data_IF_328198119352
#
_entry.id   IF_328198119352
#
_cell.length_a   1.000
_cell.length_b   1.000
_cell.length_c   1.000
_cell.angle_alpha   90.00
_cell.angle_beta   90.00
_cell.angle_gamma   90.00
#
_symmetry.space_group_name_H-M   'P 1'
#
loop_
_entity.id
_entity.type
_entity.pdbx_description
1 polymer ?
#
# COMPACT_ATOMS: atom_id res chain seq x y z
N UNK A 1 -4.10 -3.67 32.80
CA UNK A 1 -5.48 -3.17 33.50
C UNK A 1 -6.01 -2.12 34.71
N UNK A 2 -6.85 -2.02 34.59
CA UNK A 2 -7.21 -1.08 36.05
C UNK A 2 -8.21 -2.44 36.70
N UNK A 3 -8.22 -2.74 38.05
CA UNK A 3 -9.05 -3.13 39.21
C UNK A 3 -10.10 -2.73 39.42
N UNK A 4 -11.47 -3.62 38.88
CA UNK A 4 -12.53 -3.33 38.89
C UNK A 4 -13.10 -2.10 37.93
N UNK A 5 -12.52 -1.99 36.96
CA UNK A 5 -13.09 -1.56 35.59
C UNK A 5 -13.92 -2.77 34.89
N UNK A 6 -13.40 -3.97 34.80
CA UNK A 6 -13.89 -4.97 34.04
C UNK A 6 -15.56 -5.03 34.04
N UNK A 7 -16.08 -5.69 32.88
CA UNK A 7 -17.46 -5.56 32.93
C UNK A 7 -17.80 -7.12 32.10
N UNK A 8 -19.38 -7.72 32.58
CA UNK A 8 -19.76 -8.68 32.10
C UNK A 8 -20.76 -7.98 31.26
N UNK A 9 -21.07 -9.00 30.01
CA UNK A 9 -21.71 -8.73 28.58
C UNK A 9 -22.01 -9.67 27.89
N UNK A 10 -23.05 -10.10 28.06
CA UNK A 10 -23.78 -11.32 27.31
C UNK A 10 -23.67 -11.44 26.39
N UNK A 11 -22.68 -12.09 25.42
CA UNK A 11 -22.94 -12.55 24.15
C UNK A 11 -22.37 -13.49 23.41
N UNK A 12 -23.11 -13.82 22.56
CA UNK A 12 -23.22 -15.23 21.66
C UNK A 12 -21.42 -15.18 20.86
N UNK A 13 -21.29 -14.03 19.99
CA UNK A 13 -19.99 -13.61 19.32
C UNK A 13 -19.70 -12.65 19.32
N UNK A 14 -18.20 -12.20 19.47
CA UNK A 14 -17.08 -11.64 19.51
C UNK A 14 -16.49 -11.31 18.71
N UNK A 15 -16.85 -9.83 17.56
CA UNK A 15 -15.88 -9.45 16.36
C UNK A 15 -14.58 -8.79 16.61
N UNK A 16 -13.78 -9.41 16.87
CA UNK A 16 -12.39 -8.90 17.31
C UNK A 16 -11.76 -8.17 15.72
N UNK A 17 -11.26 -6.61 15.82
CA UNK A 17 -10.63 -6.21 14.60
C UNK A 17 -9.72 -5.41 15.01
N UNK A 18 -8.49 -5.74 15.46
CA UNK A 18 -7.28 -5.45 16.09
C UNK A 18 -6.17 -4.68 15.01
N UNK A 19 -6.77 -4.57 13.48
CA UNK A 19 -5.60 -3.91 12.42
C UNK A 19 -5.07 -5.23 11.56
N UNK A 20 -4.28 -4.73 10.53
CA UNK A 20 -4.35 -5.10 9.76
C UNK A 20 -3.02 -5.41 9.55
N UNK A 21 -1.95 -6.23 8.69
CA UNK A 21 -0.67 -6.26 8.53
C UNK A 21 -0.60 -6.51 7.17
N UNK A 22 0.36 -6.09 6.15
CA UNK A 22 0.71 -6.43 4.66
C UNK A 22 1.11 -8.01 4.88
N UNK A 23 0.55 -8.81 3.90
CA UNK A 23 0.88 -9.82 3.67
C UNK A 23 2.24 -9.47 2.47
N UNK A 24 3.45 -10.28 2.87
CA UNK A 24 4.20 -9.93 2.37
C UNK A 24 5.39 -11.15 2.33
N UNK A 25 5.23 -12.14 2.46
CA UNK A 25 5.76 -13.45 2.26
C UNK A 25 6.50 -13.59 1.30
N UNK A 26 5.91 -13.22 -0.42
CA UNK A 26 5.99 -13.27 -1.45
C UNK A 26 7.81 -12.58 -2.41
N UNK A 27 7.46 -11.43 -1.41
CA UNK A 27 8.25 -9.49 -1.45
C UNK A 27 9.41 -10.13 -0.62
N UNK A 28 9.11 -11.26 0.30
CA UNK A 28 10.64 -11.59 0.80
C UNK A 28 11.56 -12.88 -0.14
N UNK A 29 10.63 -13.79 0.16
CA UNK A 29 10.77 -14.65 -1.33
C UNK A 29 11.95 -14.21 -2.40
N UNK A 30 11.23 -13.28 -3.13
CA UNK A 30 12.24 -12.61 -4.08
C UNK A 30 13.21 -11.43 -4.06
N UNK A 31 13.19 -11.39 -2.39
CA UNK A 31 14.35 -10.73 -2.23
C UNK A 31 14.22 -9.28 -2.31
N UNK A 32 13.58 -8.52 -2.20
CA UNK A 32 12.51 -6.95 -2.46
C UNK A 32 13.09 -6.90 -1.06
N UNK A 33 14.31 -5.49 -1.40
CA UNK A 33 13.96 -4.71 -0.22
C UNK A 33 13.02 -4.49 0.69
N UNK A 34 13.41 -4.46 1.85
CA UNK A 34 12.29 -4.75 2.69
C UNK A 34 12.50 -3.42 3.71
N UNK A 35 11.18 -2.81 3.99
CA UNK A 35 11.73 -2.09 5.15
C UNK A 35 10.63 -1.78 6.46
N UNK A 36 10.29 -1.35 7.60
CA UNK A 36 9.67 -1.36 8.81
C UNK A 36 9.29 -0.01 8.82
N UNK A 37 8.14 0.23 8.16
CA UNK A 37 7.44 1.53 7.97
C UNK A 37 5.75 1.42 8.73
N UNK A 38 6.28 2.12 9.98
CA UNK A 38 4.58 2.04 11.21
C UNK A 38 3.42 2.40 10.22
N UNK A 39 3.48 4.02 9.77
CA UNK A 39 2.64 4.62 9.03
C UNK A 39 2.32 3.32 8.04
N UNK A 40 2.33 2.35 7.62
CA UNK A 40 1.99 1.22 6.14
C UNK A 40 1.95 -0.21 7.06
N UNK A 41 1.33 0.14 8.65
CA UNK A 41 1.22 -0.87 9.14
C UNK A 41 1.57 -2.20 8.96
N UNK A 42 3.46 -1.76 8.56
CA UNK A 42 4.16 -2.98 8.90
C UNK A 42 5.72 -3.12 7.83
N UNK A 43 5.90 -3.86 7.70
CA UNK A 43 7.12 -4.52 6.75
C UNK A 43 5.92 -4.03 5.00
N UNK A 44 6.54 -3.37 4.53
CA UNK A 44 6.88 -3.20 2.86
C UNK A 44 7.90 -3.05 2.08
N UNK A 45 7.84 -3.22 1.15
CA UNK A 45 8.71 -2.99 0.09
C UNK A 45 8.95 -1.88 -0.46
N UNK A 46 10.31 -1.58 -0.51
CA UNK A 46 10.72 -0.08 -0.93
C UNK A 46 10.35 -0.02 -2.67
N UNK A 47 9.98 0.98 -3.29
CA UNK A 47 9.12 1.02 -4.06
C UNK A 47 9.25 2.25 -4.96
N UNK A 48 9.73 2.57 -6.50
CA UNK A 48 9.23 3.53 -7.13
C UNK A 48 8.10 4.34 -7.12
N UNK A 49 7.94 5.32 -8.01
CA UNK A 49 7.19 6.17 -8.43
C UNK A 49 5.92 5.68 -8.75
N UNK A 50 5.92 4.40 -9.75
CA UNK A 50 5.31 3.44 -10.84
C UNK A 50 5.14 2.38 -9.77
N UNK A 51 5.29 1.94 -8.56
CA UNK A 51 5.01 1.14 -7.65
C UNK A 51 6.22 -0.32 -8.02
N UNK A 52 7.15 0.22 -9.19
CA UNK A 52 8.28 -1.19 -9.29
C UNK A 52 8.97 -1.27 -7.72
N UNK A 53 8.94 -2.40 -7.45
CA UNK A 53 10.03 -2.67 -6.42
C UNK A 53 11.16 -2.49 -6.46
N UNK A 54 12.73 -3.19 -5.47
CA UNK A 54 13.80 -3.26 -5.64
C UNK A 54 14.01 -4.20 -6.77
N UNK A 55 13.09 -4.83 -7.28
CA UNK A 55 13.58 -6.04 -7.75
C UNK A 55 12.41 -5.77 -9.39
N UNK A 56 13.32 -5.66 -9.92
CA UNK A 56 13.06 -5.23 -11.72
C UNK A 56 12.29 -6.56 -12.03
N UNK A 57 10.53 -5.44 -12.34
CA UNK A 57 9.84 -6.55 -13.55
C UNK A 57 8.81 -6.69 -12.14
N UNK A 58 9.26 -6.84 -11.06
CA UNK A 58 8.34 -6.80 -9.42
C UNK A 58 7.65 -5.43 -9.40
N UNK A 59 5.93 -5.65 -9.41
CA UNK A 59 5.39 -4.76 -9.25
C UNK A 59 4.38 -4.44 -7.74
N UNK A 60 4.19 -4.08 -7.09
CA UNK A 60 3.13 -4.18 -5.54
C UNK A 60 2.30 -3.23 -5.74
N UNK A 61 1.18 -3.32 -5.35
CA UNK A 61 -0.28 -2.31 -5.02
C UNK A 61 -1.27 -3.38 -3.91
N UNK A 62 -2.13 -1.98 -3.53
CA UNK A 62 -2.94 -1.97 -2.25
C UNK A 62 -2.31 -2.77 -0.92
N UNK A 63 -2.27 -3.32 -0.03
CA UNK A 63 -2.48 -3.50 1.22
C UNK A 63 -1.06 -4.51 1.59
N UNK A 64 -0.33 -5.04 0.71
CA UNK A 64 1.03 -5.25 -0.05
C UNK A 64 2.08 -4.15 0.18
N UNK A 65 1.40 -3.04 -0.48
CA UNK A 65 2.07 -2.03 -0.63
C UNK A 65 2.18 -1.19 0.57
N UNK A 66 1.22 -1.50 1.56
CA UNK A 66 0.91 -0.97 3.08
C UNK A 66 -0.66 -0.61 2.77
N UNK A 67 -1.43 -0.71 3.73
CA UNK A 67 -2.28 -0.87 4.57
C UNK A 67 -3.34 0.65 4.31
N UNK A 68 -4.22 0.62 3.32
CA UNK A 68 -5.23 1.97 2.82
C UNK A 68 -6.38 1.54 2.78
N UNK A 69 -7.56 2.55 2.19
CA UNK A 69 -8.70 1.92 1.51
C UNK A 69 -8.87 1.25 0.16
N UNK A 70 -9.69 0.71 0.65
CA UNK A 70 -10.31 0.17 -0.69
C UNK A 70 -9.50 0.84 -2.09
N UNK A 71 -10.71 2.02 -2.21
CA UNK A 71 -10.33 3.15 -2.97
C UNK A 71 -8.70 2.97 -3.98
N UNK A 72 -8.07 3.43 -3.04
CA UNK A 72 -6.60 3.20 -2.95
C UNK A 72 -5.59 2.23 -4.29
N UNK A 73 -6.02 1.17 -3.21
CA UNK A 73 -5.67 -0.27 -3.90
C UNK A 73 -5.84 -0.13 -5.03
N UNK A 74 -7.46 0.03 -5.76
CA UNK A 74 -7.91 -0.12 -6.81
C UNK A 74 -6.86 0.88 -7.92
N UNK A 75 -6.48 1.96 -7.64
CA UNK A 75 -5.59 3.06 -8.12
C UNK A 75 -4.59 2.76 -8.34
N UNK A 76 -3.85 2.02 -7.30
CA UNK A 76 -2.52 1.23 -7.27
C UNK A 76 -2.40 0.08 -8.21
N UNK A 77 -3.61 -0.96 -7.92
CA UNK A 77 -3.54 -1.26 -9.34
C UNK A 77 -3.30 -1.15 -10.73
N UNK A 78 -3.90 -0.38 -11.11
CA UNK A 78 -3.74 0.25 -12.07
C UNK A 78 -3.03 0.85 -12.88
N UNK A 79 -2.07 2.03 -11.46
CA UNK A 79 -0.59 2.35 -11.63
C UNK A 79 0.63 1.53 -11.20
N UNK A 80 0.40 0.42 -11.14
CA UNK A 80 1.45 -1.27 -11.21
C UNK A 80 0.95 -1.46 -12.45
N UNK A 81 -0.05 -2.12 -13.09
CA UNK A 81 -0.17 -2.25 -14.23
C UNK A 81 0.05 -1.39 -15.87
N UNK A 82 -0.15 0.16 -15.46
CA UNK A 82 0.66 0.67 -16.01
C UNK A 82 2.20 0.99 -16.00
N UNK A 83 2.47 0.88 -15.01
CA UNK A 83 4.15 0.47 -14.31
C UNK A 83 4.73 -0.60 -15.29
N UNK A 84 4.00 -1.42 -15.18
CA UNK A 84 4.10 -2.71 -15.63
C UNK A 84 4.37 -3.13 -17.16
N UNK A 85 3.44 -2.68 -18.01
CA UNK A 85 3.55 -2.17 -19.38
C UNK A 85 4.48 -1.30 -20.03
N UNK A 86 4.54 0.21 -19.39
CA UNK A 86 5.64 1.07 -19.55
C UNK A 86 6.77 0.06 -19.19
N UNK A 87 7.30 -0.74 -18.40
CA UNK A 87 8.52 -1.34 -18.15
C UNK A 87 8.81 -2.32 -19.21
N UNK A 88 7.85 -2.79 -20.14
CA UNK A 88 7.97 -3.40 -21.23
C UNK A 88 8.09 -2.68 -23.01
N UNK A 89 8.17 -1.59 -22.31
CA UNK A 89 7.90 -0.71 -23.81
C UNK A 89 6.91 -0.72 -24.48
N UNK A 90 5.94 -1.00 -23.47
CA UNK A 90 3.92 -1.14 -24.54
C UNK A 90 3.29 0.43 -24.51
N UNK A 91 2.11 0.33 -24.90
CA UNK A 91 1.14 1.69 -24.33
C UNK A 91 1.00 2.59 -25.02
N UNK A 92 1.61 2.59 -26.33
CA UNK A 92 1.33 3.08 -27.57
C UNK A 92 1.04 5.06 -27.66
N UNK A 93 2.68 5.35 -26.28
CA UNK A 93 2.32 6.83 -26.06
C UNK A 93 1.62 6.94 -25.34
N UNK A 94 0.82 6.60 -24.40
CA UNK A 94 -0.76 6.75 -23.88
C UNK A 94 -0.36 6.35 -22.39
N UNK A 95 0.79 5.74 -21.90
CA UNK A 95 0.91 5.20 -20.58
C UNK A 95 1.34 6.21 -20.01
N UNK A 96 1.96 6.92 -20.46
CA UNK A 96 2.46 8.39 -19.19
C UNK A 96 1.47 8.97 -18.93
N UNK A 97 0.62 8.90 -19.77
CA UNK A 97 -0.40 10.09 -19.40
C UNK A 97 -1.34 9.40 -18.37
N UNK A 98 -1.84 8.47 -18.90
CA UNK A 98 -2.23 7.45 -17.73
C UNK A 98 -2.02 7.09 -16.32
N UNK A 99 -0.42 6.79 -16.11
CA UNK A 99 0.08 7.25 -15.03
C UNK A 99 0.32 8.21 -13.90
N UNK A 100 0.28 9.92 -14.72
CA UNK A 100 -0.28 10.78 -14.44
C UNK A 100 -1.43 10.86 -13.35
N UNK A 101 -2.40 10.57 -14.60
CA UNK A 101 -4.26 10.31 -14.15
C UNK A 101 -4.32 9.50 -12.59
N UNK A 102 -3.26 8.08 -12.55
CA UNK A 102 -3.37 7.56 -11.42
C UNK A 102 -2.49 7.96 -10.09
N UNK A 103 -1.74 8.82 -10.76
CA UNK A 103 -0.60 9.97 -9.31
C UNK A 103 -1.92 10.98 -8.61
N UNK A 104 -2.22 11.56 -9.64
CA UNK A 104 -3.01 12.38 -9.40
C UNK A 104 -4.79 12.21 -8.55
N UNK A 105 -5.07 10.82 -9.00
CA UNK A 105 -6.64 10.37 -8.41
C UNK A 105 -5.72 10.21 -7.27
N UNK A 106 -4.50 9.30 -6.53
CA UNK A 106 -4.00 9.17 -5.65
C UNK A 106 -3.61 10.46 -4.73
N UNK A 107 -3.13 11.38 -5.00
CA UNK A 107 -2.79 12.05 -4.71
C UNK A 107 -4.07 13.04 -4.01
N UNK A 108 -5.30 12.81 -4.86
CA UNK A 108 -6.60 13.45 -4.25
C UNK A 108 -6.88 12.44 -2.74
N UNK A 109 -7.02 10.87 -3.10
CA UNK A 109 -7.55 10.23 -2.06
C UNK A 109 -6.81 10.11 -1.10
N UNK A 110 -5.88 10.90 -0.78
CA UNK A 110 -4.53 10.86 0.14
C UNK A 110 -4.58 12.62 0.80
N UNK A 111 -5.70 13.01 0.32
CA UNK A 111 -5.36 14.66 0.67
C UNK A 111 -5.70 14.84 2.42
N UNK A 112 -6.99 14.05 2.37
CA UNK A 112 -7.26 14.27 3.97
C UNK A 112 -6.55 13.51 5.17
N UNK A 113 -6.93 13.84 6.42
CA UNK A 113 -6.30 13.50 7.72
C UNK A 113 -5.86 12.23 7.55
N UNK A 114 -6.43 11.10 7.41
CA UNK A 114 -6.02 9.86 7.70
C UNK A 114 -5.14 9.80 6.05
N UNK A 115 -5.14 10.31 5.16
CA UNK A 115 -4.02 9.67 3.81
C UNK A 115 -2.81 11.10 4.56
N UNK A 116 -2.64 11.44 5.46
CA UNK A 116 -1.53 12.42 5.83
C UNK A 116 -0.20 11.44 6.34
N UNK A 117 -1.03 10.08 7.29
CA UNK A 117 -0.30 9.18 7.75
C UNK A 117 0.49 8.36 6.57
N UNK A 118 -0.07 7.94 5.68
CA UNK A 118 -0.04 7.11 4.31
C UNK A 118 1.12 8.06 3.62
N UNK A 119 0.68 9.58 3.20
CA UNK A 119 1.77 10.06 2.82
C UNK A 119 3.61 9.90 3.38
N UNK A 120 3.36 10.44 4.51
CA UNK A 120 4.50 10.29 5.39
C UNK A 120 4.84 8.91 5.39
N UNK A 121 4.19 8.02 5.41
CA UNK A 121 4.95 6.33 5.33
C UNK A 121 5.59 6.02 3.81
N UNK A 122 4.66 6.66 2.80
CA UNK A 122 5.29 6.71 1.52
C UNK A 122 7.10 7.30 1.78
N UNK A 123 6.90 8.13 1.79
CA UNK A 123 8.30 9.22 2.19
C UNK A 123 9.35 8.11 2.19
N UNK A 124 9.03 7.13 3.78
CA UNK A 124 10.17 5.97 4.02
C UNK A 124 9.86 5.10 2.91
N UNK A 125 9.18 4.51 2.18
CA UNK A 125 9.27 3.67 0.95
C UNK A 125 9.70 3.72 -0.14
N UNK A 126 10.37 5.25 -0.10
CA UNK A 126 10.44 5.23 -1.53
C UNK A 126 12.09 4.37 -1.67
N UNK A 127 12.39 4.44 -3.41
CA UNK A 127 13.75 4.31 -3.99
C UNK A 127 13.61 5.39 -5.17
#
# INVERSE_FOLDING_TARGET
PIQGTEKNMPADVICLAVGLSPLTDLLWQAGCRMKFVPELSGHIPLRSQCLETSIKGVFIAGDAAGVEEASGAMVEGRLAGYGAAKSLGLGDGKVDSLIQEMLNELATLREGEVGAKIRKGLQKAAI
#
